data_IF_148046345064
#
_entry.id   IF_148046345064
#
_cell.length_a   1.000
_cell.length_b   1.000
_cell.length_c   1.000
_cell.angle_alpha   90.00
_cell.angle_beta   90.00
_cell.angle_gamma   90.00
#
_symmetry.space_group_name_H-M   'P 1'
#
loop_
_entity.id
_entity.type
_entity.pdbx_description
1 polymer ?
#
# COMPACT_ATOMS: atom_id res chain seq x y z
N UNK A 1 5.71 -25.76 -17.41
CA UNK A 1 4.97 -24.73 -17.34
C UNK A 1 3.94 -25.51 -15.97
N UNK A 2 4.03 -24.49 -15.06
CA UNK A 2 3.06 -24.59 -13.74
C UNK A 2 1.96 -24.07 -14.14
N UNK A 3 0.90 -25.51 -14.06
CA UNK A 3 -1.04 -24.93 -15.01
C UNK A 3 -1.40 -24.10 -13.60
N UNK A 4 -1.15 -24.54 -12.42
CA UNK A 4 -1.96 -23.96 -11.12
C UNK A 4 -1.76 -22.62 -10.67
N UNK A 5 -0.39 -22.39 -11.43
CA UNK A 5 0.31 -21.22 -11.00
C UNK A 5 -0.37 -20.53 -11.77
N UNK A 6 -1.16 -19.00 -11.55
CA UNK A 6 -1.77 -17.88 -12.78
C UNK A 6 -0.71 -17.40 -13.55
N UNK A 7 -0.46 -16.95 -14.50
CA UNK A 7 0.56 -16.22 -15.28
C UNK A 7 0.16 -15.03 -14.77
N UNK A 8 -0.35 -13.84 -14.10
CA UNK A 8 -0.91 -12.99 -13.18
C UNK A 8 0.14 -12.75 -11.67
N UNK A 9 0.70 -13.85 -11.47
CA UNK A 9 1.21 -13.75 -9.89
C UNK A 9 2.09 -12.83 -9.52
N UNK A 10 1.98 -11.78 -9.75
CA UNK A 10 2.76 -10.44 -9.37
C UNK A 10 2.27 -9.47 -8.92
N UNK A 11 0.98 -9.83 -7.44
CA UNK A 11 0.98 -9.35 -6.53
C UNK A 11 1.35 -8.41 -5.34
N UNK A 12 2.92 -9.10 -5.29
CA UNK A 12 3.95 -8.59 -4.46
C UNK A 12 4.86 -7.49 -4.86
N UNK A 13 4.79 -7.63 -6.61
CA UNK A 13 5.54 -6.59 -7.65
C UNK A 13 4.75 -5.26 -7.15
N UNK A 14 3.70 -5.45 -7.69
CA UNK A 14 2.04 -4.50 -7.54
C UNK A 14 2.27 -3.74 -6.19
N UNK A 15 2.30 -4.56 -5.21
CA UNK A 15 2.33 -3.49 -4.11
C UNK A 15 3.63 -2.60 -3.61
N UNK A 16 4.88 -3.40 -3.96
CA UNK A 16 6.35 -2.45 -3.56
C UNK A 16 6.41 -1.88 -4.66
N UNK A 17 5.73 -1.42 -5.90
CA UNK A 17 5.90 -0.47 -6.81
C UNK A 17 5.82 0.95 -6.59
N UNK A 18 4.72 1.26 -5.79
CA UNK A 18 4.50 2.35 -5.18
C UNK A 18 5.53 3.40 -4.25
N UNK A 19 6.30 2.21 -3.61
CA UNK A 19 7.70 2.61 -2.77
C UNK A 19 8.57 3.22 -3.73
N UNK A 20 9.14 2.43 -4.92
CA UNK A 20 9.48 2.72 -5.62
C UNK A 20 9.29 3.76 -6.63
N UNK A 21 8.09 3.92 -6.92
CA UNK A 21 7.49 5.28 -7.78
C UNK A 21 7.75 6.49 -6.84
N UNK A 22 7.96 6.51 -5.57
CA UNK A 22 7.95 7.42 -3.96
C UNK A 22 9.45 7.67 -4.24
N UNK A 23 9.69 6.93 -4.52
CA UNK A 23 11.60 7.19 -3.93
C UNK A 23 12.60 7.61 -5.54
N UNK A 24 11.82 7.65 -6.70
CA UNK A 24 12.30 8.23 -8.32
C UNK A 24 11.54 9.14 -8.81
N UNK A 25 10.23 9.26 -8.78
CA UNK A 25 9.40 9.73 -9.64
C UNK A 25 8.63 11.19 -8.48
N UNK A 26 8.19 11.00 -7.31
CA UNK A 26 7.26 11.89 -6.18
C UNK A 26 8.11 12.03 -5.50
N UNK A 27 9.36 12.61 -5.76
CA UNK A 27 9.95 13.56 -4.76
C UNK A 27 11.13 12.78 -3.63
N UNK A 28 11.04 12.05 -3.44
CA UNK A 28 11.84 11.24 -2.71
C UNK A 28 10.98 10.81 -1.09
N UNK A 29 11.77 10.50 -0.12
CA UNK A 29 11.66 10.73 1.24
C UNK A 29 12.33 11.39 1.97
N UNK A 30 11.72 12.34 2.68
CA UNK A 30 12.36 13.61 3.69
C UNK A 30 13.50 13.09 4.96
N UNK A 31 12.97 12.18 5.23
CA UNK A 31 13.11 11.35 6.72
C UNK A 31 12.77 9.84 6.57
N UNK A 32 13.37 9.21 7.02
CA UNK A 32 13.52 7.32 7.37
C UNK A 32 11.84 7.49 8.24
N UNK A 33 11.94 8.39 8.98
CA UNK A 33 10.52 8.81 9.95
C UNK A 33 9.41 8.72 9.18
N UNK A 34 9.15 9.70 8.00
CA UNK A 34 8.57 9.56 6.43
C UNK A 34 7.80 8.65 6.02
N UNK A 35 9.73 7.97 5.58
CA UNK A 35 9.04 6.37 5.09
C UNK A 35 8.31 5.70 5.75
N UNK A 36 9.19 5.20 7.15
CA UNK A 36 8.05 4.37 8.12
C UNK A 36 6.68 4.96 8.07
N UNK A 37 6.13 6.52 7.98
CA UNK A 37 4.37 6.60 7.96
C UNK A 37 4.09 6.54 6.73
N UNK A 38 4.74 6.37 5.69
CA UNK A 38 3.87 5.92 4.17
C UNK A 38 3.81 4.88 3.94
N UNK A 39 5.04 3.54 4.49
CA UNK A 39 4.59 2.31 4.44
C UNK A 39 3.45 1.69 5.23
N UNK A 40 3.38 2.05 6.26
CA UNK A 40 2.08 1.87 7.40
C UNK A 40 0.59 2.69 6.36
N UNK A 41 0.50 3.38 6.18
CA UNK A 41 -0.40 4.07 5.77
C UNK A 41 -0.76 3.08 4.08
N UNK A 42 0.40 3.28 3.41
CA UNK A 42 0.30 2.46 1.72
C UNK A 42 -0.31 0.71 2.18
N UNK A 43 0.63 0.33 3.42
CA UNK A 43 -0.08 -1.07 3.99
C UNK A 43 -1.67 -1.48 3.72
N UNK A 44 -2.04 -0.21 4.84
CA UNK A 44 -3.74 -0.24 5.43
C UNK A 44 -4.29 -0.09 3.93
N UNK A 45 -4.04 0.90 3.13
CA UNK A 45 -4.60 0.58 2.06
C UNK A 45 -4.61 -0.41 0.97
N UNK A 46 -3.35 -0.89 0.61
CA UNK A 46 -3.02 -2.23 0.16
C UNK A 46 -4.21 -3.34 0.56
N UNK A 47 -4.20 -3.25 2.31
CA UNK A 47 -5.10 -4.02 2.56
C UNK A 47 -6.87 -4.13 2.70
N UNK A 48 -6.81 -2.68 2.57
CA UNK A 48 -8.52 -2.89 2.60
C UNK A 48 -8.69 -2.72 1.48
N UNK A 49 -8.41 -2.85 0.07
CA UNK A 49 -8.31 -2.88 -1.56
C UNK A 49 -8.28 -4.38 -1.89
N UNK A 50 -7.42 -4.75 -1.14
CA UNK A 50 -7.75 -6.42 -1.78
C UNK A 50 -8.74 -7.17 -0.89
N UNK A 51 -9.37 -6.66 0.04
CA UNK A 51 -10.59 -6.96 0.49
C UNK A 51 -11.90 -6.37 -0.03
N UNK A 52 -11.44 -5.67 -0.77
CA UNK A 52 -12.51 -4.61 -1.70
C UNK A 52 -13.58 -3.86 -0.63
N UNK A 53 -12.89 -3.32 0.31
CA UNK A 53 -13.09 -2.43 1.12
C UNK A 53 -13.35 -0.82 0.33
N UNK A 54 -14.10 -0.07 0.89
CA UNK A 54 -13.91 1.53 0.46
C UNK A 54 -12.98 1.91 1.09
N UNK A 55 -11.79 2.64 0.60
CA UNK A 55 -10.57 2.68 1.47
C UNK A 55 -10.99 4.59 2.46
N UNK A 56 -11.49 5.12 1.66
CA UNK A 56 -11.97 6.63 1.83
C UNK A 56 -12.45 6.12 3.58
N UNK A 57 -13.76 5.72 3.45
CA UNK A 57 -14.65 5.25 4.72
C UNK A 57 -13.94 4.56 5.40
N UNK A 58 -13.20 3.16 5.68
CA UNK A 58 -12.44 2.63 6.18
C UNK A 58 -11.15 3.71 7.20
N UNK A 59 -10.72 4.94 6.25
CA UNK A 59 -9.89 5.49 6.82
C UNK A 59 -10.38 6.45 7.59
N UNK A 60 -11.29 7.13 7.18
CA UNK A 60 -12.12 7.82 8.47
C UNK A 60 -12.65 7.13 9.80
N UNK A 61 -13.44 6.13 9.51
CA UNK A 61 -13.16 5.31 10.62
C UNK A 61 -11.77 5.11 11.83
N UNK A 62 -10.68 4.52 11.27
CA UNK A 62 -9.19 4.74 11.68
C UNK A 62 -8.94 5.82 12.32
N UNK A 63 -9.05 7.37 12.03
CA UNK A 63 -9.05 8.26 12.30
C UNK A 63 -9.84 8.07 13.67
N UNK A 64 -11.56 8.58 13.38
CA UNK A 64 -12.19 8.35 14.25
C UNK A 64 -12.07 7.36 15.45
N UNK A 65 -11.09 6.48 15.72
CA UNK A 65 -11.08 5.74 16.41
C UNK A 65 -9.87 6.35 17.56
N UNK A 66 -9.45 7.07 17.54
CA UNK A 66 -8.98 7.63 18.65
C UNK A 66 -9.34 8.27 19.81
N UNK A 67 -9.66 7.18 20.29
CA UNK A 67 -10.12 7.35 21.97
C UNK A 67 -8.56 7.60 22.88
#
# INVERSE_FOLDING_TARGET
YHKDVPPDNNASERAVRNIKVKQKISGQFKSPEGTKRFAVIKSIIDTLTKNDLNVLEALNTFVNFEV
#
